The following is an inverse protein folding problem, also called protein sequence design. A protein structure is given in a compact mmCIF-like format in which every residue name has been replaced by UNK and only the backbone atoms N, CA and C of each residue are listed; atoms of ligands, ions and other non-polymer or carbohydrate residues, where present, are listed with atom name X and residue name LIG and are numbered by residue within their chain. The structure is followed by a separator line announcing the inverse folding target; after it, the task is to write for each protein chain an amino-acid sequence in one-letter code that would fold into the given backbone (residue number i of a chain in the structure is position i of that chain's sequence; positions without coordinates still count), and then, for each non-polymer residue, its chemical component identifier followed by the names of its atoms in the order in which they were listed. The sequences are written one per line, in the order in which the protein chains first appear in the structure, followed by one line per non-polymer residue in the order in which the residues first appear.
data_IF_570353970439
#
_entry.id   IF_570353970439
#
_cell.length_a   1.000
_cell.length_b   1.000
_cell.length_c   1.000
_cell.angle_alpha   90.00
_cell.angle_beta   90.00
_cell.angle_gamma   90.00
#
_symmetry.space_group_name_H-M   'P 1'
#
loop_
_entity.id
_entity.type
_entity.pdbx_description
1 polymer ?
#
# COMPACT_ATOMS: atom_id res chain seq x y z
N UNK A 1 39.97 -54.79 -24.52
CA UNK A 1 38.96 -55.75 -24.22
C UNK A 1 38.72 -54.70 -22.75
N UNK A 2 37.72 -54.06 -22.85
CA UNK A 2 37.58 -53.57 -21.54
C UNK A 2 36.55 -54.94 -21.03
N UNK A 3 36.44 -54.97 -19.49
CA UNK A 3 35.61 -55.89 -19.45
C UNK A 3 34.31 -55.49 -19.07
N UNK A 4 33.36 -56.59 -20.16
CA UNK A 4 31.58 -56.27 -20.12
C UNK A 4 31.48 -56.38 -18.52
N UNK A 5 31.31 -56.70 -17.38
CA UNK A 5 30.95 -56.62 -16.50
C UNK A 5 31.19 -55.34 -15.61
N UNK A 6 32.01 -54.68 -15.96
CA UNK A 6 32.67 -53.44 -14.99
C UNK A 6 31.48 -52.34 -15.46
N UNK A 7 31.59 -52.58 -16.82
CA UNK A 7 30.37 -51.49 -17.71
C UNK A 7 28.88 -51.86 -17.14
N UNK A 8 28.43 -52.92 -16.70
CA UNK A 8 27.31 -52.90 -15.87
C UNK A 8 27.05 -52.14 -14.29
N UNK A 9 27.74 -52.37 -14.09
CA UNK A 9 28.35 -52.08 -12.60
C UNK A 9 28.09 -50.47 -12.52
N UNK A 10 28.94 -50.44 -13.77
CA UNK A 10 28.99 -48.51 -13.28
C UNK A 10 27.77 -48.00 -14.33
N UNK A 11 26.70 -48.44 -14.95
CA UNK A 11 25.65 -48.25 -15.47
C UNK A 11 24.71 -48.43 -14.53
N UNK A 12 24.31 -49.03 -13.81
CA UNK A 12 23.42 -49.58 -12.89
C UNK A 12 23.36 -48.67 -11.44
N UNK A 13 24.65 -48.23 -11.37
CA UNK A 13 25.02 -47.21 -10.02
C UNK A 13 25.20 -45.70 -10.26
N UNK A 14 25.20 -45.43 -11.80
CA UNK A 14 24.74 -44.39 -12.42
C UNK A 14 23.15 -43.82 -12.44
N UNK A 15 22.61 -45.51 -12.40
CA UNK A 15 21.00 -45.33 -12.76
C UNK A 15 20.52 -44.73 -11.60
N UNK A 16 20.69 -45.94 -10.16
CA UNK A 16 20.52 -45.55 -9.01
C UNK A 16 20.89 -44.49 -8.47
N UNK A 17 22.22 -43.51 -8.44
CA UNK A 17 22.57 -42.26 -8.39
C UNK A 17 21.44 -41.05 -8.79
N UNK A 18 21.04 -41.17 -10.18
CA UNK A 18 20.17 -40.19 -10.94
C UNK A 18 18.65 -40.71 -10.13
N UNK A 19 18.34 -41.93 -9.48
CA UNK A 19 17.02 -41.82 -8.90
C UNK A 19 17.08 -41.20 -7.42
N UNK A 20 18.22 -41.49 -7.16
CA UNK A 20 18.47 -40.24 -5.54
C UNK A 20 18.13 -39.14 -5.95
N UNK A 21 18.70 -38.65 -6.77
CA UNK A 21 18.72 -36.87 -7.33
C UNK A 21 17.57 -36.68 -8.05
N UNK A 22 16.67 -37.53 -8.06
CA UNK A 22 16.05 -37.04 -8.59
C UNK A 22 14.52 -37.13 -7.61
N UNK A 23 14.23 -38.42 -6.56
CA UNK A 23 13.51 -37.59 -5.33
C UNK A 23 14.14 -37.22 -4.13
N UNK A 24 15.24 -36.79 -4.25
CA UNK A 24 15.89 -35.97 -3.27
C UNK A 24 16.02 -34.28 -3.71
N UNK A 25 15.19 -34.01 -4.66
CA UNK A 25 14.79 -32.24 -4.44
C UNK A 25 14.02 -32.13 -3.89
N UNK A 26 14.56 -31.05 -3.20
CA UNK A 26 13.33 -30.71 -1.72
C UNK A 26 12.26 -29.81 -2.56
N UNK A 27 10.66 -30.72 -2.98
CA UNK A 27 9.99 -29.48 -3.20
C UNK A 27 10.14 -28.08 -2.78
N UNK A 28 10.96 -27.12 -3.21
CA UNK A 28 10.52 -25.57 -2.68
C UNK A 28 8.81 -25.39 -2.44
N UNK A 29 8.38 -25.96 -1.70
CA UNK A 29 7.47 -25.16 -0.93
C UNK A 29 7.48 -23.67 -0.83
N UNK A 30 6.70 -23.17 -2.03
CA UNK A 30 6.32 -21.70 -2.29
C UNK A 30 5.37 -21.29 -0.89
N UNK A 31 5.70 -20.48 -0.19
CA UNK A 31 5.48 -20.15 1.37
C UNK A 31 4.02 -19.13 0.66
N UNK A 32 3.18 -20.07 0.22
CA UNK A 32 1.72 -18.76 -0.23
C UNK A 32 1.87 -17.89 1.10
N UNK A 33 1.99 -16.68 0.60
CA UNK A 33 2.08 -15.49 1.30
C UNK A 33 0.81 -14.08 0.59
N UNK A 34 -0.51 -15.62 0.70
CA UNK A 34 -1.70 -14.72 0.85
C UNK A 34 -1.89 -13.84 1.58
N UNK A 35 -2.20 -12.79 1.22
CA UNK A 35 -2.48 -11.52 2.26
C UNK A 35 -3.43 -10.67 1.89
N UNK A 36 -3.84 -9.97 3.35
CA UNK A 36 -5.22 -8.54 2.84
C UNK A 36 -4.31 -7.15 2.84
N UNK A 37 -4.55 -6.12 2.17
CA UNK A 37 -3.76 -5.10 2.72
C UNK A 37 -5.11 -3.74 2.62
N UNK A 38 -5.08 -2.73 3.32
CA UNK A 38 -5.12 -1.57 3.30
C UNK A 38 -4.56 -0.71 2.44
N UNK A 39 -4.97 0.20 1.09
CA UNK A 39 -4.13 0.77 0.26
C UNK A 39 -4.62 2.34 0.57
N UNK A 40 -4.33 3.94 0.35
CA UNK A 40 -2.37 3.74 0.85
C UNK A 40 -2.50 3.20 2.47
N UNK A 41 -1.19 2.71 2.81
CA UNK A 41 -1.17 1.81 4.05
C UNK A 41 -0.39 3.23 4.81
N UNK A 42 -0.40 4.54 4.57
CA UNK A 42 -0.30 5.32 5.21
C UNK A 42 -0.50 6.86 4.30
N UNK A 43 -1.33 7.54 4.78
CA UNK A 43 -1.60 8.69 4.24
C UNK A 43 -2.20 9.87 5.53
N UNK A 44 -2.17 11.73 4.69
CA UNK A 44 -2.51 12.86 5.24
C UNK A 44 -3.95 13.09 4.72
N UNK A 45 -5.04 13.20 5.62
CA UNK A 45 -6.54 13.84 5.19
C UNK A 45 -6.62 14.71 5.76
N UNK A 46 -7.37 15.97 5.24
CA UNK A 46 -8.00 17.01 6.20
C UNK A 46 -9.23 16.52 6.65
N UNK A 47 -9.62 16.63 7.96
CA UNK A 47 -10.84 16.70 8.62
C UNK A 47 -12.36 17.20 7.87
N UNK A 48 -13.48 16.20 7.74
CA UNK A 48 -14.21 16.88 7.24
C UNK A 48 -14.23 16.77 5.41
N UNK A 49 -13.37 16.54 5.08
CA UNK A 49 -13.29 15.57 3.66
C UNK A 49 -13.24 14.20 3.17
N UNK A 50 -14.18 14.26 2.98
CA UNK A 50 -14.27 12.28 2.72
C UNK A 50 -12.72 11.90 1.55
N UNK A 51 -12.36 10.76 2.07
CA UNK A 51 -11.09 10.14 1.32
C UNK A 51 -11.90 8.01 0.95
N UNK A 52 -10.95 7.95 0.45
CA UNK A 52 -11.00 6.18 -0.09
C UNK A 52 -10.09 5.93 0.48
N UNK A 53 -10.29 4.72 0.85
CA UNK A 53 -9.15 3.18 0.45
C UNK A 53 -9.70 2.52 -0.18
N UNK A 54 -8.55 1.42 -0.83
CA UNK A 54 -9.22 0.39 -1.37
C UNK A 54 -8.52 -1.05 0.01
N UNK A 55 -9.38 -1.73 -0.60
CA UNK A 55 -8.98 -3.17 0.44
C UNK A 55 -8.71 -3.90 -1.04
N UNK A 56 -7.07 -4.75 -0.69
CA UNK A 56 -6.57 -5.59 -1.74
C UNK A 56 -5.93 -7.01 -1.37
N UNK A 57 -6.09 -7.71 -2.00
CA UNK A 57 -5.89 -9.10 -1.83
C UNK A 57 -4.40 -9.76 -2.72
N UNK A 58 -3.57 -10.53 -1.92
CA UNK A 58 -2.36 -11.06 -2.64
C UNK A 58 -3.08 -12.34 -2.55
N UNK A 59 -2.92 -12.99 -3.11
CA UNK A 59 -2.92 -14.54 -3.13
C UNK A 59 -1.83 -15.62 -2.96
N UNK A 60 -0.88 -14.84 -2.65
CA UNK A 60 0.71 -15.63 -2.47
C UNK A 60 1.23 -16.80 -3.86
N UNK A 61 -0.07 -16.62 -4.77
CA UNK A 61 0.13 -17.78 -5.61
C UNK A 61 -0.94 -18.52 -5.84
N UNK A 62 -1.74 -18.61 -5.04
CA UNK A 62 -2.98 -19.85 -5.10
C UNK A 62 -3.84 -18.88 -5.48
N UNK A 63 -5.21 -19.92 -5.76
CA UNK A 63 -6.06 -19.25 -6.92
C UNK A 63 -7.56 -19.57 -5.46
N UNK A 64 -8.25 -17.86 -5.44
CA UNK A 64 -9.42 -17.80 -4.07
C UNK A 64 -10.61 -17.80 -4.68
N UNK A 65 -11.77 -18.15 -4.25
CA UNK A 65 -13.06 -17.93 -5.32
C UNK A 65 -13.97 -16.87 -4.43
N UNK A 66 -13.64 -16.95 -2.73
CA UNK A 66 -13.79 -15.86 -2.38
C UNK A 66 -12.91 -14.81 -1.04
N UNK A 67 -13.53 -13.93 -0.73
CA UNK A 67 -12.67 -13.09 0.60
C UNK A 67 -13.76 -12.54 1.47
N UNK A 68 -13.81 -12.74 2.64
CA UNK A 68 -13.49 -12.33 3.55
C UNK A 68 -12.76 -10.92 4.33
N UNK A 69 -13.48 -9.74 4.12
CA UNK A 69 -12.63 -9.32 5.31
C UNK A 69 -13.29 -7.69 6.26
N UNK A 70 -13.34 -8.07 7.73
CA UNK A 70 -13.50 -7.13 8.12
C UNK A 70 -12.83 -6.23 8.96
N UNK A 71 -12.92 -4.44 8.19
CA UNK A 71 -12.06 -3.79 9.03
C UNK A 71 -12.61 -2.94 10.08
N UNK A 72 -11.74 -2.85 10.99
CA UNK A 72 -12.08 -2.29 12.26
C UNK A 72 -11.44 -0.63 12.22
N UNK A 73 -12.25 0.57 12.83
CA UNK A 73 -11.64 1.79 12.91
C UNK A 73 -12.19 2.64 14.02
N UNK A 74 -11.75 3.61 14.58
CA UNK A 74 -12.30 4.10 15.71
C UNK A 74 -13.33 4.90 15.28
N UNK A 75 -14.70 4.84 15.49
CA UNK A 75 -15.84 5.64 15.22
C UNK A 75 -15.95 7.11 15.63
N UNK A 76 -15.38 7.71 16.81
CA UNK A 76 -14.84 8.64 17.39
C UNK A 76 -13.92 9.49 16.26
N UNK A 77 -12.74 9.12 15.74
CA UNK A 77 -12.51 9.22 14.39
C UNK A 77 -12.60 9.27 13.24
N UNK A 78 -13.61 8.78 12.89
CA UNK A 78 -13.74 8.66 11.88
C UNK A 78 -15.35 7.76 11.05
N UNK A 79 -15.63 8.69 9.94
CA UNK A 79 -17.45 8.14 10.24
C UNK A 79 -17.77 7.39 8.86
N UNK A 80 -17.98 6.48 8.81
CA UNK A 80 -17.85 5.56 7.02
C UNK A 80 -19.22 6.05 6.41
N UNK A 81 -18.77 6.45 5.11
CA UNK A 81 -19.71 6.71 4.18
C UNK A 81 -20.42 5.15 3.46
N UNK A 82 -19.81 5.11 2.54
CA UNK A 82 -19.89 3.88 1.49
C UNK A 82 -18.82 3.58 1.11
N UNK A 83 -19.38 1.82 0.24
CA UNK A 83 -18.41 0.79 -0.21
C UNK A 83 -18.91 1.28 -1.89
N UNK A 84 -17.66 0.19 -2.54
CA UNK A 84 -17.98 0.01 -4.27
C UNK A 84 -17.20 -1.01 -4.24
N UNK A 85 -17.88 -1.29 -5.13
CA UNK A 85 -17.34 -3.19 -5.78
C UNK A 85 -16.78 -2.61 -6.99
N UNK A 86 -16.57 -1.62 -7.63
CA UNK A 86 -16.72 -1.27 -8.90
C UNK A 86 -15.30 -1.48 -9.21
N UNK A 87 -14.59 -2.11 -10.39
CA UNK A 87 -13.24 -2.80 -10.78
C UNK A 87 -13.02 -3.49 -9.32
N UNK A 88 -13.55 -4.20 -9.10
CA UNK A 88 -13.30 -5.45 -8.15
C UNK A 88 -13.19 -6.75 -9.14
N UNK A 89 -11.86 -7.66 -8.29
CA UNK A 89 -11.72 -9.16 -8.73
C UNK A 89 -12.80 -9.88 -8.78
N UNK A 90 -13.24 -9.78 -7.82
CA UNK A 90 -14.74 -10.37 -7.37
C UNK A 90 -16.15 -10.55 -8.69
N UNK A 91 -16.35 -11.09 -8.50
CA UNK A 91 -18.12 -10.86 -9.50
C UNK A 91 -18.99 -10.39 -9.10
N UNK A 92 -19.38 -10.73 -7.64
CA UNK A 92 -19.94 -9.94 -6.61
C UNK A 92 -19.10 -9.73 -5.24
N UNK A 93 -19.96 -8.24 -4.88
CA UNK A 93 -19.48 -8.26 -3.80
C UNK A 93 -21.00 -7.49 -2.49
N UNK A 94 -20.59 -7.83 -1.09
CA UNK A 94 -21.67 -7.69 -0.20
C UNK A 94 -20.67 -6.83 0.57
N UNK A 95 -21.45 -5.38 1.64
CA UNK A 95 -20.80 -5.22 2.70
C UNK A 95 -21.83 -5.28 3.54
N UNK A 96 -21.22 -4.85 5.04
CA UNK A 96 -22.30 -4.64 5.96
C UNK A 96 -21.53 -3.36 6.70
N UNK A 97 -22.34 -2.57 7.62
CA UNK A 97 -21.19 -1.79 8.09
C UNK A 97 -21.95 -1.37 9.83
N UNK A 98 -21.32 -1.74 10.90
CA UNK A 98 -21.50 -1.39 12.29
C UNK A 98 -20.75 0.02 12.42
N UNK A 99 -21.58 0.99 12.70
CA UNK A 99 -20.74 2.59 12.39
C UNK A 99 -20.30 2.73 14.00
N UNK A 100 -21.64 1.88 15.14
CA UNK A 100 -21.42 2.07 16.48
C UNK A 100 -20.41 1.69 17.00
N UNK A 101 -19.87 0.23 16.47
CA UNK A 101 -18.76 -0.40 16.94
C UNK A 101 -17.50 -0.18 15.94
N UNK A 102 -17.58 0.39 15.12
CA UNK A 102 -16.33 1.17 13.69
C UNK A 102 -15.80 -0.26 13.15
N UNK A 103 -16.96 -0.89 12.75
CA UNK A 103 -16.56 -2.14 11.80
C UNK A 103 -17.11 -2.09 10.19
N UNK A 104 -16.58 -2.39 9.54
CA UNK A 104 -17.18 -2.64 8.31
C UNK A 104 -16.47 -4.12 7.65
N UNK A 105 -17.60 -5.17 7.35
CA UNK A 105 -17.75 -6.13 7.03
C UNK A 105 -17.59 -6.33 5.11
N UNK A 106 -17.05 -6.80 4.57
CA UNK A 106 -17.08 -6.69 2.91
C UNK A 106 -16.95 -8.24 2.92
N UNK A 107 -17.64 -9.01 2.06
CA UNK A 107 -17.38 -10.07 1.57
C UNK A 107 -17.18 -10.43 -0.25
N UNK A 108 -16.64 -10.74 -0.69
CA UNK A 108 -16.13 -10.98 -2.35
C UNK A 108 -16.72 -12.30 -2.69
N UNK A 109 -17.03 -12.59 -3.68
CA UNK A 109 -17.48 -13.82 -4.32
C UNK A 109 -17.49 -14.15 -5.92
N UNK A 110 -16.96 -15.01 -6.14
CA UNK A 110 -16.29 -14.99 -7.58
C UNK A 110 -17.81 -16.27 -7.85
N UNK A 111 -18.48 -16.24 -8.74
CA UNK A 111 -19.77 -16.94 -9.41
C UNK A 111 -19.21 -18.59 -9.48
N UNK A 112 -20.10 -19.16 -8.79
CA UNK A 112 -19.84 -20.76 -8.91
C UNK A 112 -19.39 -21.48 -9.94
N UNK A 113 -18.32 -22.07 -10.13
CA UNK A 113 -18.08 -22.73 -11.47
C UNK A 113 -17.58 -21.62 -12.59
N UNK A 114 -16.78 -20.97 -12.29
CA UNK A 114 -16.38 -20.01 -12.99
C UNK A 114 -14.73 -20.04 -12.51
N UNK A 115 -13.65 -19.46 -13.09
CA UNK A 115 -12.05 -19.40 -12.75
C UNK A 115 -12.16 -18.65 -11.84
N UNK A 116 -11.21 -18.89 -10.60
CA UNK A 116 -10.99 -17.68 -9.12
C UNK A 116 -10.06 -17.19 -9.98
N UNK A 117 -9.71 -16.00 -9.10
CA UNK A 117 -8.53 -15.30 -8.93
C UNK A 117 -7.19 -15.18 -8.20
N UNK A 118 -6.16 -15.32 -9.47
CA UNK A 118 -4.72 -15.47 -9.09
C UNK A 118 -4.33 -14.35 -9.77
N UNK A 119 -3.54 -13.56 -8.31
CA UNK A 119 -2.52 -12.08 -8.62
C UNK A 119 -2.24 -11.85 -7.48
N UNK A 120 -1.43 -10.87 -7.23
CA UNK A 120 -0.59 -9.85 -6.17
C UNK A 120 -1.66 -8.57 -5.97
N UNK A 121 -2.38 -8.14 -6.70
CA UNK A 121 -2.64 -6.71 -6.83
C UNK A 121 -4.43 -6.77 -6.50
N UNK A 122 -5.14 -7.30 -6.75
CA UNK A 122 -6.49 -7.65 -6.35
C UNK A 122 -7.13 -6.65 -5.92
N UNK A 123 -8.24 -5.63 -6.36
CA UNK A 123 -9.21 -5.28 -5.68
C UNK A 123 -10.43 -6.23 -5.32
N UNK A 124 -10.47 -5.95 -4.13
CA UNK A 124 -11.44 -6.40 -3.01
C UNK A 124 -12.77 -5.39 -3.31
N UNK A 125 -12.84 -4.00 -2.67
CA UNK A 125 -13.65 -3.18 -2.58
C UNK A 125 -13.00 -1.88 -2.32
N UNK A 126 -13.63 -0.42 -2.26
CA UNK A 126 -13.05 0.86 -2.08
C UNK A 126 -14.18 0.71 -1.20
N UNK A 127 -13.58 1.61 0.07
CA UNK A 127 -14.85 2.20 1.06
C UNK A 127 -14.37 3.66 1.07
N UNK A 128 -15.23 4.32 1.25
CA UNK A 128 -14.96 5.81 1.67
C UNK A 128 -15.46 6.19 2.82
N UNK A 129 -14.82 6.93 3.60
CA UNK A 129 -14.83 7.27 4.89
C UNK A 129 -14.69 8.89 5.15
N UNK A 130 -15.06 9.51 6.20
CA UNK A 130 -14.58 11.29 6.56
C UNK A 130 -14.14 11.18 8.15
N UNK A 131 -12.92 12.08 7.83
CA UNK A 131 -12.49 11.72 9.47
C UNK A 131 -13.30 13.31 9.70
N UNK A 132 -13.47 12.96 11.75
CA UNK A 132 -14.56 13.74 12.18
C UNK A 132 -13.44 14.87 12.89
N UNK A 133 -12.04 14.22 13.88
CA UNK A 133 -11.22 14.94 14.20
C UNK A 133 -9.80 15.37 13.44
N UNK A 134 -9.15 15.62 14.32
CA UNK A 134 -7.86 15.62 14.40
C UNK A 134 -6.83 14.91 15.20
N UNK A 135 -6.34 14.14 14.58
CA UNK A 135 -6.07 12.94 15.69
C UNK A 135 -5.07 12.04 14.42
N UNK A 136 -4.15 11.48 14.89
CA UNK A 136 -3.42 9.66 14.29
C UNK A 136 -4.41 8.41 14.89
N UNK A 137 -4.94 7.83 13.57
CA UNK A 137 -5.34 6.89 13.65
C UNK A 137 -5.03 5.22 13.28
N UNK A 138 -5.65 4.06 13.61
CA UNK A 138 -5.18 3.22 13.00
C UNK A 138 -6.58 2.26 12.49
N UNK A 139 -6.35 1.42 11.19
CA UNK A 139 -7.07 0.90 10.10
C UNK A 139 -6.53 -0.16 10.55
N UNK A 140 -7.50 -1.30 10.55
CA UNK A 140 -6.92 -2.61 10.85
C UNK A 140 -7.87 -3.91 10.50
N UNK A 141 -7.62 -5.02 9.97
CA UNK A 141 -8.40 -6.23 9.95
C UNK A 141 -8.66 -6.78 11.10
N UNK A 142 -9.87 -6.53 11.38
CA UNK A 142 -10.66 -7.62 12.85
C UNK A 142 -10.86 -9.17 12.39
N UNK A 143 -10.77 -9.11 11.28
CA UNK A 143 -10.81 -10.63 10.70
C UNK A 143 -10.75 -10.36 9.07
N UNK A 144 -10.05 -11.68 8.35
CA UNK A 144 -9.81 -12.05 7.26
C UNK A 144 -9.81 -13.21 6.75
N UNK A 145 -10.47 -13.75 5.67
CA UNK A 145 -10.54 -14.65 4.85
C UNK A 145 -10.13 -14.69 3.60
N UNK A 146 -9.39 -15.39 3.04
CA UNK A 146 -9.83 -16.09 1.58
C UNK A 146 -9.73 -17.48 1.28
N UNK A 147 -10.62 -17.93 0.58
CA UNK A 147 -10.90 -19.18 0.23
C UNK A 147 -10.98 -20.07 -1.04
N UNK A 148 -10.24 -21.11 -1.54
CA UNK A 148 -10.65 -21.33 -2.93
C UNK A 148 -11.70 -21.25 -3.46
N UNK A 149 -11.99 -21.14 -4.84
CA UNK A 149 -13.12 -21.08 -5.51
C UNK A 149 -14.18 -22.60 -5.74
N UNK A 150 -15.65 -22.31 -5.21
CA UNK A 150 -16.36 -23.56 -4.81
C UNK A 150 -16.71 -24.19 -6.23
N UNK A 151 -15.95 -25.44 -5.95
CA UNK A 151 -16.29 -26.54 -7.16
C UNK A 151 -17.92 -26.29 -7.46
N UNK A 152 -18.50 -27.28 -8.48
CA UNK A 152 -19.88 -27.35 -8.73
C UNK A 152 -20.48 -28.61 -7.82
N UNK A 153 -21.67 -28.13 -7.10
CA UNK A 153 -21.69 -29.44 -5.75
C UNK A 153 -20.92 -29.70 -4.60
N UNK A 154 -20.02 -28.77 -4.68
CA UNK A 154 -19.48 -28.93 -3.38
C UNK A 154 -19.69 -27.58 -1.61
N UNK A 155 -19.46 -28.34 -0.36
CA UNK A 155 -19.79 -27.53 0.50
C UNK A 155 -18.78 -26.55 0.29
N UNK A 156 -19.51 -25.45 1.71
CA UNK A 156 -17.85 -24.16 1.80
C UNK A 156 -17.87 -24.57 2.88
N UNK A 157 -17.82 -26.09 3.63
CA UNK A 157 -17.80 -26.34 5.19
C UNK A 157 -16.47 -26.48 5.31
N UNK A 158 -15.63 -27.07 4.28
CA UNK A 158 -14.46 -27.55 3.99
C UNK A 158 -12.96 -27.22 3.43
N UNK A 159 -13.61 -25.75 2.94
CA UNK A 159 -12.55 -24.76 2.49
C UNK A 159 -11.63 -23.87 3.81
N UNK A 160 -10.40 -24.39 3.42
CA UNK A 160 -9.80 -23.78 3.85
C UNK A 160 -9.24 -22.39 3.89
N UNK A 161 -9.18 -21.62 5.20
CA UNK A 161 -8.35 -20.23 4.85
C UNK A 161 -7.10 -20.30 4.24
N UNK A 162 -6.82 -19.51 3.28
CA UNK A 162 -5.27 -19.29 3.10
C UNK A 162 -4.28 -18.47 3.27
N UNK A 163 -4.98 -17.54 3.76
CA UNK A 163 -4.59 -16.07 3.68
C UNK A 163 -3.42 -16.23 5.44
N UNK A 164 -2.01 -15.75 5.06
CA UNK A 164 -0.96 -15.94 6.23
C UNK A 164 -1.02 -14.51 6.84
N UNK A 165 -1.09 -13.55 6.09
CA UNK A 165 -0.65 -11.93 6.53
C UNK A 165 -1.97 -11.04 6.22
N UNK A 166 -2.58 -9.66 7.54
CA UNK A 166 -3.18 -8.72 7.43
C UNK A 166 -2.49 -7.38 7.54
N UNK A 167 -2.51 -6.78 6.22
CA UNK A 167 -1.58 -5.51 6.86
C UNK A 167 -2.74 -4.39 6.72
N UNK A 168 -2.20 -3.80 7.94
CA UNK A 168 -2.73 -2.28 8.73
C UNK A 168 -2.61 -1.00 7.88
N UNK A 169 -3.16 -0.36 8.56
CA UNK A 169 -2.77 1.21 7.85
C UNK A 169 -3.09 2.06 8.62
N UNK A 170 -2.20 3.64 8.67
CA UNK A 170 -1.91 4.33 9.75
C UNK A 170 -2.06 5.87 8.82
N UNK A 171 -3.13 6.50 9.80
CA UNK A 171 -3.81 7.94 9.44
C UNK A 171 -3.43 8.87 10.25
N UNK A 172 -3.24 10.12 9.40
CA UNK A 172 -3.14 11.42 9.98
C UNK A 172 -3.70 12.23 9.79
N UNK A 173 -5.11 12.75 10.52
CA UNK A 173 -6.34 13.78 10.02
C UNK A 173 -5.97 14.81 10.76
N UNK A 174 -5.46 15.71 9.62
CA UNK A 174 -5.26 17.45 10.43
C UNK A 174 -6.20 18.21 9.92
N UNK A 175 -6.56 19.65 10.59
CA UNK A 175 -7.29 20.62 10.53
C UNK A 175 -7.19 20.88 8.71
N UNK A 176 -9.02 20.89 8.37
CA UNK A 176 -8.76 21.50 6.70
C UNK A 176 -8.50 23.18 7.27
N UNK A 177 -7.32 23.57 6.40
CA UNK A 177 -6.71 25.32 6.13
C UNK A 177 -8.72 26.07 6.03
N UNK A 178 -8.90 26.66 6.97
CA UNK A 178 -9.72 27.61 6.97
C UNK A 178 -9.23 28.52 6.02
N UNK A 179 -9.48 28.57 4.72
CA UNK A 179 -9.60 30.03 3.18
C UNK A 179 -10.33 31.04 4.45
N UNK A 180 -9.36 31.99 5.21
CA UNK A 180 -10.19 33.23 5.50
C UNK A 180 -10.61 33.56 4.47
N UNK A 181 -11.83 33.78 3.87
CA UNK A 181 -11.81 34.91 2.70
C UNK A 181 -11.69 36.13 3.51
N UNK A 182 -10.87 36.97 2.58
CA UNK A 182 -10.65 38.08 2.43
C UNK A 182 -9.93 39.13 3.29
N UNK A 183 -8.68 38.75 4.33
CA UNK A 183 -7.76 39.53 3.94
C UNK A 183 -7.26 39.37 2.41
N UNK A 184 -6.86 40.62 1.68
CA UNK A 184 -6.20 40.07 0.42
C UNK A 184 -4.68 39.72 0.93
N UNK A 185 -4.22 38.27 0.76
CA UNK A 185 -2.86 37.96 1.11
C UNK A 185 -2.29 39.32 0.34
N UNK A 186 -1.41 40.20 0.78
CA UNK A 186 -0.60 41.13 0.18
C UNK A 186 0.18 40.30 -0.43
N UNK A 187 0.57 40.02 -1.39
CA UNK A 187 1.54 39.02 -2.64
C UNK A 187 2.67 40.47 -2.61
N UNK A 188 3.31 40.67 -1.05
CA UNK A 188 4.37 40.64 -0.96
C UNK A 188 5.36 39.57 -1.84
N UNK A 189 5.90 39.97 -2.98
CA UNK A 189 6.30 38.92 -3.95
C UNK A 189 7.57 39.22 -3.26
N UNK A 190 8.07 38.65 -1.70
CA UNK A 190 8.50 38.70 -1.48
C UNK A 190 9.53 37.31 -2.16
N UNK A 191 10.33 37.52 -3.07
CA UNK A 191 10.88 36.71 -3.83
C UNK A 191 11.72 35.75 -2.48
N UNK A 192 11.40 34.44 -2.43
CA UNK A 192 12.57 33.99 -1.45
C UNK A 192 13.41 33.43 -2.03
N UNK A 193 14.83 33.63 -1.99
CA UNK A 193 15.68 33.18 -2.25
C UNK A 193 16.54 32.24 -1.55
N UNK A 194 16.23 31.03 -2.23
CA UNK A 194 16.23 29.30 -1.86
C UNK A 194 18.34 29.68 -2.13
N UNK A 195 19.07 29.22 -1.45
CA UNK A 195 20.43 29.11 -1.09
C UNK A 195 20.54 27.84 -1.24
N UNK A 196 21.32 27.00 -2.65
CA UNK A 196 21.80 25.71 -2.53
C UNK A 196 22.81 25.96 -1.52
N UNK A 197 23.31 24.78 -0.76
CA UNK A 197 24.38 25.00 0.01
C UNK A 197 25.68 24.75 -0.72
N UNK A 198 26.95 24.92 -0.61
CA UNK A 198 28.16 24.77 -0.80
C UNK A 198 28.50 23.14 -1.06
N UNK A 199 28.13 22.64 -2.33
CA UNK A 199 28.77 20.73 -2.41
C UNK A 199 30.27 21.38 -2.78
N UNK A 200 31.03 21.14 -2.43
CA UNK A 200 32.70 20.52 -3.22
C UNK A 200 32.78 20.44 -4.61
N UNK A 201 33.44 20.72 -5.13
CA UNK A 201 33.48 20.42 -6.59
C UNK A 201 33.66 18.67 -6.89
N UNK A 202 34.82 18.06 -5.97
CA UNK A 202 34.45 16.80 -5.65
C UNK A 202 33.10 15.77 -5.42
N UNK A 203 32.12 16.73 -5.11
CA UNK A 203 31.08 15.46 -5.19
C UNK A 203 29.82 15.76 -5.73
N UNK A 204 30.02 16.47 -6.57
CA UNK A 204 29.19 17.21 -8.28
C UNK A 204 28.71 15.82 -8.38
N UNK A 205 29.41 14.38 -8.12
CA UNK A 205 28.97 13.68 -9.60
C UNK A 205 28.40 12.37 -8.34
N UNK A 206 27.64 11.56 -8.44
CA UNK A 206 26.94 11.00 -7.94
C UNK A 206 26.02 10.84 -6.75
N UNK A 207 25.75 12.16 -6.30
CA UNK A 207 25.00 12.48 -5.16
C UNK A 207 23.64 12.87 -5.79
N UNK A 208 22.79 11.86 -5.07
CA UNK A 208 21.41 12.51 -5.65
C UNK A 208 20.74 13.32 -4.15
N UNK A 209 21.51 13.72 -3.41
CA UNK A 209 20.71 14.70 -1.95
C UNK A 209 21.36 15.91 -2.56
N UNK A 210 20.27 17.07 -2.22
CA UNK A 210 20.14 18.29 -2.28
C UNK A 210 20.12 19.09 -0.78
N UNK A 211 20.71 19.79 -0.22
CA UNK A 211 20.26 20.55 1.10
C UNK A 211 20.33 21.54 0.84
N UNK A 212 18.94 22.49 0.79
CA UNK A 212 18.51 23.71 0.76
C UNK A 212 18.43 24.32 2.55
N UNK A 213 18.61 25.80 1.80
CA UNK A 213 18.56 26.50 3.16
C UNK A 213 17.69 27.65 2.61
N UNK A 214 16.65 28.36 3.55
CA UNK A 214 16.07 29.59 3.64
C UNK A 214 15.75 30.49 4.37
N UNK A 215 15.21 31.57 4.51
CA UNK A 215 14.99 32.85 4.98
C UNK A 215 13.43 32.69 5.98
N UNK A 216 13.05 32.61 7.05
CA UNK A 216 12.14 32.50 7.01
C UNK A 216 11.46 34.26 7.16
N UNK A 217 10.31 34.96 7.00
CA UNK A 217 9.79 36.28 6.92
C UNK A 217 9.56 36.17 8.39
N UNK A 218 9.29 37.25 9.03
CA UNK A 218 9.00 37.84 10.21
C UNK A 218 7.74 37.72 10.18
N UNK A 219 6.87 36.88 11.59
CA UNK A 219 5.39 36.72 11.97
C UNK A 219 4.71 35.55 11.02
N UNK A 220 5.97 34.88 10.10
CA UNK A 220 5.20 33.24 9.62
C UNK A 220 5.18 32.67 11.02
N UNK A 221 3.77 31.89 10.43
CA UNK A 221 3.18 30.72 11.53
C UNK A 221 3.17 29.41 11.35
N UNK A 222 2.97 29.74 9.69
CA UNK A 222 3.06 28.30 8.77
C UNK A 222 3.85 28.47 8.00
N UNK A 223 4.23 26.65 7.42
CA UNK A 223 5.11 26.59 6.42
C UNK A 223 4.84 25.50 5.62
N UNK A 224 5.29 25.42 4.07
CA UNK A 224 4.49 24.69 2.92
C UNK A 224 5.84 24.27 1.82
N UNK A 225 6.11 22.95 1.80
CA UNK A 225 7.18 22.68 0.84
C UNK A 225 6.22 21.79 -0.11
N UNK A 226 6.82 22.00 -1.30
CA UNK A 226 6.75 20.72 -2.34
C UNK A 226 8.18 21.04 -3.11
N UNK A 227 8.21 19.51 -3.51
CA UNK A 227 9.66 19.43 -4.52
C UNK A 227 8.85 18.97 -5.99
N UNK A 228 8.41 19.73 -7.03
CA UNK A 228 7.65 19.24 -8.36
C UNK A 228 8.71 19.68 -9.50
N UNK A 229 8.69 19.10 -10.52
CA UNK A 229 8.75 18.84 -12.36
C UNK A 229 7.85 20.09 -12.32
N UNK A 230 6.76 20.53 -12.07
CA UNK A 230 6.28 21.83 -12.42
C UNK A 230 6.20 22.96 -11.84
N UNK A 231 6.67 24.25 -12.19
CA UNK A 231 6.58 25.90 -11.70
C UNK A 231 5.53 26.00 -10.80
N UNK A 232 3.82 25.88 -11.34
CA UNK A 232 2.84 26.38 -10.69
C UNK A 232 2.27 25.06 -9.62
N UNK A 233 3.16 24.35 -9.52
CA UNK A 233 2.65 22.91 -8.48
C UNK A 233 2.45 23.78 -6.76
N UNK A 234 1.14 23.25 -6.46
CA UNK A 234 0.86 23.88 -5.10
C UNK A 234 1.07 23.17 -3.92
N UNK A 235 2.11 23.80 -2.53
CA UNK A 235 2.85 23.17 -1.82
C UNK A 235 1.81 22.12 -1.08
N UNK A 236 2.39 21.00 -1.00
CA UNK A 236 1.34 20.32 -0.09
C UNK A 236 2.24 19.55 1.04
N UNK A 237 3.19 19.54 1.07
CA UNK A 237 3.79 19.12 2.47
C UNK A 237 3.79 20.83 3.49
N UNK A 238 2.94 20.07 4.73
CA UNK A 238 3.24 21.15 5.67
C UNK A 238 4.22 20.70 6.82
N UNK A 239 4.21 21.81 7.51
CA UNK A 239 5.64 21.43 8.82
C UNK A 239 4.54 21.76 9.53
N UNK A 240 4.59 21.24 11.10
CA UNK A 240 3.61 22.26 12.04
C UNK A 240 5.05 23.05 13.30
N UNK A 241 6.16 22.57 12.44
CA UNK A 241 7.46 23.87 13.07
C UNK A 241 8.03 24.15 11.89
N UNK A 242 8.47 25.68 11.68
CA UNK A 242 8.59 26.21 10.65
C UNK A 242 10.48 25.74 10.83
N UNK A 243 10.80 25.34 9.49
CA UNK A 243 12.03 24.97 9.05
C UNK A 243 12.95 26.16 8.46
N UNK A 244 14.02 26.24 8.12
CA UNK A 244 14.92 26.84 7.76
C UNK A 244 15.51 26.23 6.63
N UNK A 245 15.50 24.99 6.58
CA UNK A 245 16.37 24.29 5.74
C UNK A 245 15.80 22.82 5.87
N UNK A 246 16.05 21.95 4.53
CA UNK A 246 15.32 20.80 4.45
C UNK A 246 16.59 19.65 3.04
N UNK A 247 16.80 18.57 4.00
CA UNK A 247 17.27 17.66 3.17
C UNK A 247 16.69 16.96 2.02
N UNK A 248 17.03 16.58 0.66
CA UNK A 248 16.28 15.68 -0.21
C UNK A 248 17.32 14.97 -0.43
N UNK A 249 16.65 13.73 -0.58
CA UNK A 249 17.81 12.43 -0.87
C UNK A 249 16.80 11.83 -2.15
N UNK A 250 17.80 10.87 -2.98
CA UNK A 250 16.93 10.22 -3.83
C UNK A 250 16.60 10.85 -5.09
N UNK A 251 16.81 12.63 -5.07
CA UNK A 251 16.65 12.77 -6.39
C UNK A 251 17.33 12.33 -7.94
N UNK A 252 16.64 12.60 -8.95
CA UNK A 252 16.92 11.77 -10.03
C UNK A 252 17.70 13.01 -11.19
N UNK A 253 19.23 12.35 -11.30
CA UNK A 253 19.86 13.58 -12.00
C UNK A 253 18.95 13.93 -13.62
N UNK A 254 19.26 15.13 -14.20
CA UNK A 254 19.45 15.45 -15.11
C UNK A 254 17.81 16.27 -15.72
N UNK A 255 17.40 16.01 -14.49
CA UNK A 255 15.84 17.16 -13.81
C UNK A 255 15.62 18.18 -13.57
N UNK A 256 14.76 19.38 -14.08
CA UNK A 256 14.64 20.15 -13.16
C UNK A 256 13.16 20.64 -11.91
N UNK A 257 13.72 20.46 -11.45
CA UNK A 257 12.63 21.07 -9.64
C UNK A 257 12.63 22.14 -9.83
N UNK A 258 11.07 22.47 -9.12
CA UNK A 258 11.24 24.02 -8.29
C UNK A 258 10.48 23.46 -7.07
#
# INVERSE_FOLDING_TARGET
MVNKIEFKVVLNALGILALFLWIGLPAVLLADNASLSIVPATHVYPVSEPFTIEVRVDTGGAIIGTTDATIAYDPQDVSYVSVSGEGSVFSRISADSDSNYGKVSISGFIERGKEGFNGSNGLVARLTFVPLRNVETQFHFASGSATPPIALGASVADLANILSGLHVANYTFIPKESAVAGVPFASAQETFEITPLPIPYTEWFGTTSVKLSWTLPDGATEMRTLVSEKKDATPTKVYPTLLNSATLSGIPEGKNYF
#
